data_IF_054967068505
#
_entry.id   IF_054967068505
#
_cell.length_a   1.000
_cell.length_b   1.000
_cell.length_c   1.000
_cell.angle_alpha   90.00
_cell.angle_beta   90.00
_cell.angle_gamma   90.00
#
_symmetry.space_group_name_H-M   'P 1'
#
loop_
_entity.id
_entity.type
_entity.pdbx_description
1 polymer ?
#
# COMPACT_ATOMS: atom_id res chain seq x y z
N UNK A 1 10.33 27.97 19.93
CA UNK A 1 10.91 28.30 18.18
C UNK A 1 11.36 26.47 17.42
N UNK A 2 10.73 26.51 16.51
CA UNK A 2 10.43 25.03 16.05
C UNK A 2 12.03 25.36 15.04
N UNK A 3 12.88 23.54 15.63
CA UNK A 3 14.03 23.76 14.87
C UNK A 3 13.62 23.25 13.10
N UNK A 4 14.48 23.64 12.59
CA UNK A 4 14.00 23.55 11.20
C UNK A 4 14.61 21.90 10.97
N UNK A 5 13.32 21.37 10.02
CA UNK A 5 13.13 19.82 10.23
C UNK A 5 14.19 19.79 9.05
N UNK A 6 15.08 18.33 9.42
CA UNK A 6 16.41 18.04 9.06
C UNK A 6 15.88 17.46 7.85
N UNK A 7 16.63 18.65 6.65
CA UNK A 7 16.48 17.90 5.06
C UNK A 7 17.03 16.64 5.10
N UNK A 8 16.71 16.01 4.42
CA UNK A 8 17.36 14.29 3.56
C UNK A 8 18.13 14.67 2.41
N UNK A 9 19.20 14.26 2.02
CA UNK A 9 19.66 14.59 0.75
C UNK A 9 20.64 13.20 0.44
N UNK A 10 20.65 12.62 -0.42
CA UNK A 10 21.36 11.70 -0.78
C UNK A 10 22.06 12.33 -1.91
N UNK A 11 23.76 11.95 -2.16
CA UNK A 11 24.54 11.90 -2.89
C UNK A 11 25.37 10.68 -3.34
N UNK A 12 25.03 10.81 -4.63
CA UNK A 12 26.00 9.36 -5.44
C UNK A 12 27.16 9.48 -6.15
N UNK A 13 28.41 8.29 -5.53
CA UNK A 13 29.49 8.41 -5.94
C UNK A 13 30.10 7.09 -6.42
N UNK A 14 30.63 7.59 -7.74
CA UNK A 14 31.62 5.97 -7.64
C UNK A 14 32.17 4.65 -6.72
N UNK A 15 32.37 5.37 -5.46
CA UNK A 15 33.00 4.69 -4.74
C UNK A 15 32.79 4.88 -3.23
N UNK A 16 33.14 3.82 -2.37
CA UNK A 16 32.76 3.87 -0.85
C UNK A 16 33.72 5.04 -1.03
N UNK A 17 34.89 5.27 -0.81
CA UNK A 17 36.46 6.27 -0.91
C UNK A 17 36.05 7.36 -1.11
N UNK A 18 35.63 7.77 -2.30
CA UNK A 18 34.70 9.14 -2.24
C UNK A 18 33.70 9.38 -1.73
N UNK A 19 32.64 8.79 -1.43
CA UNK A 19 31.09 8.55 -0.28
C UNK A 19 31.82 9.15 0.92
N UNK A 20 32.92 8.62 1.82
CA UNK A 20 33.70 8.95 2.77
C UNK A 20 33.98 9.84 2.66
N UNK A 21 34.72 11.02 1.36
CA UNK A 21 35.50 12.00 1.43
C UNK A 21 34.51 13.02 1.24
N UNK A 22 33.24 12.73 0.36
CA UNK A 22 32.15 13.56 0.70
C UNK A 22 31.14 13.97 1.81
N UNK A 23 31.13 13.09 2.79
CA UNK A 23 30.54 12.58 3.88
C UNK A 23 31.55 14.27 4.81
N UNK A 24 32.68 13.98 4.71
CA UNK A 24 33.83 14.44 5.77
C UNK A 24 33.97 16.28 5.06
N UNK A 25 33.57 16.57 4.04
CA UNK A 25 33.75 17.77 3.52
C UNK A 25 32.21 18.45 3.86
N UNK A 26 31.71 17.61 3.68
CA UNK A 26 29.58 18.10 4.03
C UNK A 26 29.72 18.48 5.57
N UNK A 27 30.27 17.64 6.09
CA UNK A 27 30.31 17.58 7.76
C UNK A 27 30.94 18.82 8.21
N UNK A 28 32.30 19.04 7.57
CA UNK A 28 33.25 20.04 7.98
C UNK A 28 32.33 21.29 7.52
N UNK A 29 31.84 21.65 6.19
CA UNK A 29 31.17 22.71 6.01
C UNK A 29 29.82 23.06 7.03
N UNK A 30 28.92 21.96 7.00
CA UNK A 30 27.81 22.31 7.99
C UNK A 30 27.78 22.75 9.19
N UNK A 31 29.03 22.28 10.03
CA UNK A 31 29.42 22.52 11.45
C UNK A 31 29.73 23.38 11.10
N UNK A 32 31.14 24.31 10.57
CA UNK A 32 32.28 25.19 10.49
C UNK A 32 31.05 26.56 9.98
N UNK A 33 30.79 26.38 8.84
CA UNK A 33 29.63 27.32 8.00
C UNK A 33 28.46 27.73 8.16
N UNK A 34 27.60 26.40 8.45
CA UNK A 34 26.73 26.83 8.74
C UNK A 34 25.74 26.80 10.39
N UNK A 35 26.82 26.54 11.16
CA UNK A 35 26.82 25.97 12.24
C UNK A 35 25.57 25.09 12.79
N UNK A 36 25.57 24.12 12.17
CA UNK A 36 24.10 23.12 12.08
C UNK A 36 25.08 21.55 12.50
N UNK A 37 24.28 21.08 13.85
CA UNK A 37 24.17 19.70 14.16
C UNK A 37 23.86 18.55 12.52
N UNK A 38 24.92 17.41 12.81
CA UNK A 38 24.63 16.25 11.88
C UNK A 38 23.90 15.54 12.66
N UNK A 39 23.35 14.79 12.47
CA UNK A 39 22.30 13.49 12.59
C UNK A 39 23.14 12.22 12.64
N UNK A 40 24.40 11.87 13.35
CA UNK A 40 25.31 10.58 12.98
C UNK A 40 24.43 9.22 12.78
N UNK A 41 23.59 9.05 13.28
CA UNK A 41 22.86 7.75 13.22
C UNK A 41 21.56 7.54 11.82
N UNK A 42 21.51 9.12 11.44
CA UNK A 42 20.91 8.79 10.14
C UNK A 42 21.56 9.04 8.90
N UNK A 43 23.19 9.85 9.33
CA UNK A 43 23.81 9.86 8.02
C UNK A 43 24.86 8.96 7.79
N UNK A 44 25.26 8.26 6.87
CA UNK A 44 25.94 6.98 6.59
C UNK A 44 26.51 7.69 5.37
N UNK A 45 27.83 6.63 4.58
CA UNK A 45 28.12 6.27 3.54
C UNK A 45 27.78 4.98 2.99
N UNK A 46 26.72 4.62 2.50
CA UNK A 46 26.30 2.75 2.00
C UNK A 46 26.16 2.67 0.72
N UNK A 47 25.50 1.66 0.28
CA UNK A 47 25.35 1.01 -1.14
C UNK A 47 23.13 1.43 -1.60
N UNK A 48 23.07 1.67 -2.33
CA UNK A 48 22.04 2.54 -2.85
C UNK A 48 20.71 1.86 -2.17
N UNK A 49 21.12 0.27 -2.53
CA UNK A 49 20.02 -1.04 -2.33
C UNK A 49 19.90 -0.96 -0.39
N UNK A 50 20.65 -0.23 0.20
CA UNK A 50 20.88 -0.62 1.73
C UNK A 50 20.25 0.55 2.37
N UNK A 51 19.77 1.56 1.59
CA UNK A 51 18.96 3.23 2.04
C UNK A 51 17.52 3.34 1.56
N UNK A 52 16.74 3.60 2.29
CA UNK A 52 15.36 4.35 1.64
C UNK A 52 15.75 5.63 1.30
N UNK A 53 15.11 6.38 0.64
CA UNK A 53 14.51 7.39 0.14
C UNK A 53 13.40 7.93 -0.48
N UNK A 54 13.13 9.03 -0.09
CA UNK A 54 11.20 9.57 -0.50
C UNK A 54 10.35 8.46 -0.61
N UNK A 55 10.47 7.17 0.60
CA UNK A 55 9.55 6.24 0.50
C UNK A 55 9.94 5.12 -0.39
N UNK A 56 10.88 5.28 -1.27
CA UNK A 56 11.80 4.30 -2.27
C UNK A 56 12.50 3.59 -1.26
N UNK A 57 12.84 1.93 -2.05
CA UNK A 57 14.35 1.24 -1.92
C UNK A 57 14.68 1.03 -3.25
N UNK A 58 16.29 0.85 -3.92
CA UNK A 58 16.48 0.14 -4.99
C UNK A 58 16.88 -1.25 -4.72
N UNK A 59 16.81 -1.88 -5.75
CA UNK A 59 17.56 -3.12 -5.86
C UNK A 59 18.21 -3.58 -6.93
N UNK A 60 19.30 -4.48 -7.24
CA UNK A 60 19.84 -5.16 -7.97
C UNK A 60 18.66 -6.16 -8.50
N UNK A 61 18.30 -6.09 -10.05
CA UNK A 61 17.72 -6.88 -10.45
C UNK A 61 18.92 -8.37 -10.56
N UNK A 62 18.23 -9.49 -10.86
CA UNK A 62 19.27 -11.00 -11.16
C UNK A 62 19.90 -10.30 -12.83
N UNK A 63 19.37 -9.40 -13.76
CA UNK A 63 19.44 -8.69 -15.18
C UNK A 63 20.98 -7.82 -14.58
N UNK A 64 20.77 -7.49 -13.47
CA UNK A 64 22.32 -6.12 -13.07
C UNK A 64 21.39 -4.75 -13.30
N UNK A 65 20.39 -4.82 -13.98
CA UNK A 65 19.82 -3.29 -13.89
C UNK A 65 19.60 -2.95 -11.96
N UNK A 66 19.41 -1.44 -11.80
CA UNK A 66 18.87 -0.92 -10.88
C UNK A 66 17.95 -0.94 -10.83
N UNK A 67 16.62 -1.83 -10.16
CA UNK A 67 15.30 -1.35 -10.32
C UNK A 67 14.86 -0.14 -9.15
N UNK A 68 13.86 0.23 -9.11
CA UNK A 68 13.18 1.26 -7.72
C UNK A 68 12.03 0.04 -7.15
N UNK A 69 11.77 -0.37 -6.11
CA UNK A 69 10.53 -0.66 -5.64
C UNK A 69 10.17 0.03 -4.14
N UNK A 70 9.17 0.12 -3.55
CA UNK A 70 8.27 0.41 -3.00
C UNK A 70 8.96 0.05 -0.98
N UNK A 71 9.68 0.98 -0.79
CA UNK A 71 10.50 0.73 0.95
C UNK A 71 9.37 0.11 1.68
N UNK A 72 9.30 -0.44 2.86
CA UNK A 72 8.74 -1.72 3.51
C UNK A 72 8.13 -0.63 4.16
N UNK A 73 8.19 0.31 5.08
CA UNK A 73 7.36 1.39 5.43
C UNK A 73 6.82 1.83 5.17
N UNK A 74 6.98 2.22 3.59
CA UNK A 74 5.80 2.69 2.75
C UNK A 74 4.30 1.98 2.85
N UNK A 75 5.01 0.36 2.29
CA UNK A 75 3.67 -0.55 2.26
C UNK A 75 3.04 -0.69 3.79
N UNK A 76 3.72 -0.86 4.67
CA UNK A 76 2.84 -0.61 6.52
C UNK A 76 2.34 0.32 5.91
N UNK A 77 2.31 1.58 5.95
CA UNK A 77 2.07 2.56 6.17
C UNK A 77 0.94 2.35 5.22
N UNK A 78 0.39 2.49 3.82
CA UNK A 78 -0.28 2.70 3.04
C UNK A 78 -1.56 1.18 3.83
N UNK A 79 -1.10 0.03 4.03
CA UNK A 79 -1.71 -1.13 4.90
C UNK A 79 -2.39 -0.39 5.97
N UNK A 80 -2.01 0.27 7.01
CA UNK A 80 -2.48 1.00 8.09
C UNK A 80 -3.71 2.27 7.87
N UNK A 81 -3.50 2.49 6.83
CA UNK A 81 -4.51 3.59 6.48
C UNK A 81 -5.56 3.03 5.66
N UNK A 82 -5.50 2.09 5.03
CA UNK A 82 -6.07 1.01 4.60
C UNK A 82 -6.98 0.49 5.88
N UNK A 83 -6.65 -0.17 6.29
CA UNK A 83 -7.04 -0.88 7.98
C UNK A 83 -7.99 0.39 8.74
N UNK A 84 -7.55 1.18 8.63
CA UNK A 84 -8.65 2.33 9.27
C UNK A 84 -9.65 2.87 8.37
N UNK A 85 -9.54 3.01 7.18
CA UNK A 85 -10.85 3.17 5.89
C UNK A 85 -11.59 2.27 6.24
N UNK A 86 -11.09 0.43 6.22
CA UNK A 86 -12.28 -0.54 5.90
C UNK A 86 -12.06 -0.85 7.16
N UNK A 87 -12.12 -0.43 8.52
CA UNK A 87 -12.46 -0.77 9.91
C UNK A 87 -13.68 -1.04 9.80
N UNK A 88 -14.05 -2.26 10.13
CA UNK A 88 -15.33 -2.99 10.21
C UNK A 88 -16.57 -2.58 11.61
N UNK A 89 -15.67 -1.67 12.11
CA UNK A 89 -16.59 -1.42 13.36
C UNK A 89 -16.99 0.09 13.40
N UNK A 90 -16.73 0.51 12.13
CA UNK A 90 -17.27 2.12 11.47
C UNK A 90 -18.36 2.02 11.37
N UNK A 91 -19.53 2.76 11.60
CA UNK A 91 -20.79 3.19 10.94
C UNK A 91 -20.78 3.13 9.91
N UNK A 92 -20.13 3.36 8.87
CA UNK A 92 -19.89 3.70 7.54
C UNK A 92 -20.59 2.70 6.32
N UNK A 93 -21.54 3.36 5.23
CA UNK A 93 -21.61 2.88 3.80
C UNK A 93 -20.13 1.97 3.05
N UNK A 94 -20.83 1.56 2.92
CA UNK A 94 -19.74 0.38 1.52
C UNK A 94 -19.37 1.39 0.71
N UNK A 95 -20.15 2.30 -0.01
CA UNK A 95 -20.30 3.45 -1.16
C UNK A 95 -19.17 4.39 -0.57
N UNK A 96 -19.44 4.53 0.59
CA UNK A 96 -18.79 5.68 1.53
C UNK A 96 -17.28 5.10 1.46
N UNK A 97 -16.92 3.93 2.15
CA UNK A 97 -15.24 3.35 1.88
C UNK A 97 -14.93 3.23 0.64
N UNK A 98 -15.84 2.82 -0.12
CA UNK A 98 -15.02 2.82 -1.33
C UNK A 98 -14.49 4.32 -2.06
N UNK A 99 -15.26 5.07 -1.92
CA UNK A 99 -15.14 6.81 -2.13
C UNK A 99 -13.88 7.58 -1.29
N UNK A 100 -13.64 6.96 0.09
CA UNK A 100 -12.54 7.47 0.75
C UNK A 100 -11.10 6.53 0.50
N UNK A 101 -11.43 5.21 -0.32
CA UNK A 101 -10.88 4.60 -0.64
C UNK A 101 -9.94 5.19 -1.88
N UNK A 102 -10.71 5.82 -2.68
CA UNK A 102 -10.42 5.99 -3.98
C UNK A 102 -9.76 7.26 -3.80
N UNK A 103 -10.01 8.27 -3.32
CA UNK A 103 -9.76 9.65 -2.87
C UNK A 103 -8.20 9.05 -2.53
N UNK A 104 -7.91 8.37 -1.42
CA UNK A 104 -6.67 8.40 -0.67
C UNK A 104 -5.65 7.29 -1.44
N UNK A 105 -5.82 6.22 -2.21
CA UNK A 105 -5.26 5.28 -3.19
C UNK A 105 -5.27 6.08 -4.36
N UNK A 106 -5.63 6.97 -4.54
CA UNK A 106 -5.49 7.56 -6.10
C UNK A 106 -4.47 8.53 -5.87
N UNK A 107 -4.50 9.27 -4.67
CA UNK A 107 -3.30 10.23 -4.32
C UNK A 107 -1.91 9.38 -4.44
N UNK A 108 -1.90 8.24 -3.58
CA UNK A 108 -0.70 7.60 -3.31
C UNK A 108 -0.70 6.80 -4.14
N UNK A 109 -1.08 6.46 -5.32
CA UNK A 109 -0.63 5.93 -6.62
C UNK A 109 -0.13 6.81 -7.91
N UNK A 110 -0.65 8.11 -7.49
CA UNK A 110 0.00 9.37 -8.51
C UNK A 110 1.52 9.45 -7.91
N UNK A 111 2.11 9.17 -6.84
CA UNK A 111 3.46 9.31 -6.28
C UNK A 111 4.21 7.80 -6.64
N UNK A 112 3.60 6.98 -5.93
CA UNK A 112 4.51 5.37 -5.96
C UNK A 112 4.24 4.41 -6.86
N UNK A 113 3.23 4.78 -8.32
CA UNK A 113 3.98 4.57 -9.45
C UNK A 113 5.51 4.17 -9.88
N UNK A 114 6.10 5.16 -10.04
CA UNK A 114 7.32 5.17 -10.09
C UNK A 114 8.21 3.62 -9.40
N UNK A 115 7.75 3.07 -9.02
CA UNK A 115 8.33 2.17 -8.40
C UNK A 115 7.99 1.00 -9.45
N UNK A 116 9.26 0.12 -9.81
CA UNK A 116 9.12 -0.78 -10.87
C UNK A 116 8.68 -2.30 -10.67
N UNK A 117 7.34 -2.19 -9.30
CA UNK A 117 7.23 -3.67 -8.87
C UNK A 117 5.60 -3.76 -9.09
N UNK A 118 5.18 -4.19 -10.02
CA UNK A 118 3.67 -4.01 -10.45
C UNK A 118 2.80 -5.23 -9.44
N UNK A 119 3.85 -6.30 -9.32
CA UNK A 119 3.44 -7.33 -8.09
C UNK A 119 2.78 -6.86 -7.10
N UNK A 120 3.47 -5.47 -5.99
CA UNK A 120 2.91 -5.18 -4.97
C UNK A 120 1.79 -4.41 -5.34
N UNK A 121 0.60 -3.88 -5.97
CA UNK A 121 0.34 -2.98 -6.89
C UNK A 121 -0.89 -4.36 -6.47
N UNK A 122 -1.00 -5.47 -7.71
CA UNK A 122 -1.97 -6.61 -7.57
C UNK A 122 -1.81 -7.38 -6.30
N UNK A 123 -1.17 -7.20 -5.86
CA UNK A 123 -1.27 -8.13 -3.96
C UNK A 123 -1.62 -6.88 -3.54
N UNK A 124 -1.68 -5.62 -3.16
CA UNK A 124 -2.32 -4.76 -2.42
C UNK A 124 -4.03 -4.70 -2.81
N UNK A 125 -3.86 -4.51 -3.85
CA UNK A 125 -5.43 -4.54 -4.58
C UNK A 125 -6.25 -5.62 -4.27
N UNK A 126 -5.98 -6.87 -4.01
CA UNK A 126 -6.49 -8.11 -3.56
C UNK A 126 -6.60 -7.95 -2.34
N UNK A 127 -5.93 -7.85 -1.16
CA UNK A 127 -5.96 -7.58 -0.42
C UNK A 127 -7.42 -6.64 0.31
N UNK A 128 -7.48 -5.02 -0.60
CA UNK A 128 -8.16 -4.58 -0.22
C UNK A 128 -9.66 -5.02 -0.45
N UNK A 129 -9.86 -5.25 -1.94
CA UNK A 129 -10.68 -6.41 -1.91
C UNK A 129 -11.36 -7.33 -0.52
N UNK A 130 -10.33 -8.30 -0.54
CA UNK A 130 -10.78 -9.30 0.97
C UNK A 130 -11.08 -8.49 1.95
N UNK A 131 -10.32 -7.13 2.14
CA UNK A 131 -11.00 -5.99 3.85
C UNK A 131 -12.46 -5.77 2.90
N UNK A 132 -13.16 -5.43 2.02
CA UNK A 132 -13.94 -5.00 1.65
C UNK A 132 -14.70 -6.06 1.87
N UNK A 133 -14.71 -7.42 1.40
CA UNK A 133 -15.82 -8.44 1.58
C UNK A 133 -15.83 -8.86 3.39
N UNK A 134 -14.80 -8.57 4.23
CA UNK A 134 -14.35 -8.82 5.68
C UNK A 134 -15.73 -7.81 6.04
N UNK A 135 -15.64 -6.41 5.40
CA UNK A 135 -16.61 -5.53 6.18
C UNK A 135 -18.02 -5.83 5.67
N UNK A 136 -18.46 -6.33 4.40
CA UNK A 136 -19.80 -6.49 3.58
C UNK A 136 -20.24 -7.97 4.87
N UNK A 137 -19.41 -8.53 5.20
CA UNK A 137 -19.87 -9.95 5.85
C UNK A 137 -20.25 -9.62 7.81
N UNK A 138 -19.32 -8.93 7.83
CA UNK A 138 -19.74 -7.81 9.22
C UNK A 138 -20.90 -6.86 9.07
N UNK A 139 -21.63 -6.45 8.19
CA UNK A 139 -22.80 -5.82 7.81
C UNK A 139 -23.92 -6.79 7.85
N UNK A 140 -23.62 -8.50 7.34
CA UNK A 140 -24.69 -8.90 7.14
C UNK A 140 -24.91 -9.73 8.62
N UNK A 141 -25.56 -9.32 9.66
CA UNK A 141 -25.21 -9.47 10.56
C UNK A 141 -26.14 -10.79 11.31
N UNK A 142 -27.05 -10.49 10.50
CA UNK A 142 -28.43 -11.72 10.58
C UNK A 142 -28.41 -12.88 9.74
N UNK A 143 -28.39 -14.26 10.03
CA UNK A 143 -28.87 -15.38 9.28
C UNK A 143 -29.54 -14.92 8.24
N UNK A 144 -30.54 -14.59 8.09
CA UNK A 144 -31.56 -14.45 7.38
C UNK A 144 -31.09 -13.63 6.22
N UNK A 145 -30.52 -12.79 6.62
CA UNK A 145 -29.42 -11.11 5.78
C UNK A 145 -28.85 -12.02 4.84
N UNK A 146 -27.76 -12.92 5.73
CA UNK A 146 -26.64 -13.50 4.88
C UNK A 146 -27.32 -14.64 3.61
N UNK A 147 -27.96 -15.34 3.91
CA UNK A 147 -29.05 -15.89 2.89
C UNK A 147 -29.46 -15.64 1.93
N UNK A 148 -30.31 -14.21 1.88
CA UNK A 148 -30.52 -12.80 1.08
C UNK A 148 -29.49 -12.62 0.08
N UNK A 149 -28.18 -12.10 0.53
CA UNK A 149 -27.42 -11.44 -0.02
C UNK A 149 -26.91 -12.71 -0.98
N UNK A 150 -26.23 -13.91 -0.35
CA UNK A 150 -25.34 -14.79 -0.67
C UNK A 150 -26.46 -15.58 -2.28
N UNK A 151 -27.55 -15.57 -2.00
CA UNK A 151 -28.65 -15.83 -3.01
C UNK A 151 -28.87 -14.84 -4.19
N UNK A 152 -28.53 -13.39 -4.01
CA UNK A 152 -28.42 -12.08 -4.84
C UNK A 152 -27.18 -12.09 -5.26
N UNK A 153 -26.00 -12.93 -4.88
CA UNK A 153 -25.02 -12.88 -5.36
C UNK A 153 -25.25 -14.09 -6.11
N UNK A 154 -25.89 -14.58 -6.47
CA UNK A 154 -25.99 -16.48 -7.09
C UNK A 154 -24.92 -17.08 -7.28
N UNK A 155 -24.70 -17.61 -5.90
CA UNK A 155 -23.99 -18.59 -5.00
C UNK A 155 -24.99 -20.34 -5.42
N UNK A 156 -24.30 -20.90 -5.30
CA UNK A 156 -25.15 -22.52 -5.19
C UNK A 156 -25.71 -22.64 -3.74
N UNK A 157 -26.61 -22.96 -3.71
CA UNK A 157 -27.84 -22.85 -2.64
C UNK A 157 -27.52 -23.67 -1.58
N UNK A 158 -26.46 -24.87 -2.08
CA UNK A 158 -25.58 -25.80 -0.64
C UNK A 158 -24.20 -24.87 -0.33
N UNK A 159 -23.92 -23.77 -1.15
CA UNK A 159 -22.85 -23.35 -0.25
C UNK A 159 -23.19 -21.61 0.40
N UNK A 160 -24.59 -21.53 -0.25
CA UNK A 160 -25.72 -20.57 0.71
C UNK A 160 -25.40 -21.24 1.85
N UNK A 161 -26.43 -21.73 1.87
CA UNK A 161 -25.98 -22.95 3.24
C UNK A 161 -25.15 -22.70 3.85
N UNK A 162 -24.19 -23.52 3.85
CA UNK A 162 -22.88 -23.73 4.22
C UNK A 162 -22.28 -22.23 5.14
N UNK A 163 -22.48 -21.04 4.37
CA UNK A 163 -21.72 -19.80 4.46
C UNK A 163 -22.56 -18.93 5.51
N UNK A 164 -23.98 -19.20 5.04
CA UNK A 164 -25.08 -18.31 5.92
C UNK A 164 -24.84 -18.90 7.43
N UNK A 165 -24.29 -20.21 7.75
CA UNK A 165 -24.50 -20.87 9.20
C UNK A 165 -23.14 -20.54 9.46
N UNK A 166 -22.29 -20.50 9.22
CA UNK A 166 -21.00 -20.66 9.36
C UNK A 166 -20.66 -19.32 10.79
N UNK A 167 -19.99 -20.01 11.58
CA UNK A 167 -19.67 -19.32 12.61
C UNK A 167 -18.43 -18.52 12.90
N UNK A 168 -17.52 -18.96 11.76
CA UNK A 168 -15.92 -18.20 11.39
C UNK A 168 -16.49 -16.65 11.24
N UNK A 169 -14.90 -16.03 11.43
CA UNK A 169 -15.20 -14.91 11.41
C UNK A 169 -14.82 -13.67 10.54
N UNK A 170 -15.07 -12.90 10.25
CA UNK A 170 -15.93 -12.05 8.87
C UNK A 170 -14.31 -12.04 7.99
N UNK A 171 -13.36 -11.98 8.57
CA UNK A 171 -12.01 -11.98 7.60
C UNK A 171 -11.63 -13.42 7.40
N UNK A 172 -11.92 -14.55 7.72
CA UNK A 172 -12.05 -16.23 7.34
C UNK A 172 -13.36 -16.15 5.98
N UNK A 173 -14.27 -15.75 5.90
CA UNK A 173 -15.62 -15.59 5.05
C UNK A 173 -15.23 -14.48 3.85
N UNK A 174 -14.41 -13.66 4.01
CA UNK A 174 -14.02 -12.81 2.82
C UNK A 174 -13.14 -13.67 2.49
N UNK A 175 -13.16 -14.99 1.90
CA UNK A 175 -12.34 -16.25 1.42
C UNK A 175 -13.31 -17.02 0.89
N UNK A 176 -12.99 -17.47 -0.18
CA UNK A 176 -13.65 -18.95 -0.43
C UNK A 176 -14.52 -18.41 -1.30
N UNK A 177 -16.02 -18.78 -1.42
CA UNK A 177 -16.98 -18.18 -2.65
C UNK A 177 -17.23 -17.39 -2.39
N UNK A 178 -17.00 -16.76 -1.48
CA UNK A 178 -17.25 -15.07 -1.55
C UNK A 178 -16.18 -14.57 -1.94
N UNK A 179 -14.81 -14.93 -2.59
CA UNK A 179 -13.70 -14.29 -3.57
C UNK A 179 -14.27 -14.68 -4.80
N UNK A 180 -14.86 -15.26 -4.84
CA UNK A 180 -15.47 -15.98 -6.25
C UNK A 180 -16.97 -14.98 -6.90
N UNK A 181 -17.71 -14.74 -6.06
CA UNK A 181 -19.17 -13.82 -6.13
C UNK A 181 -18.75 -12.49 -5.78
N UNK A 182 -17.72 -11.96 -5.05
CA UNK A 182 -17.85 -10.34 -5.12
C UNK A 182 -16.25 -10.21 -5.66
N UNK A 183 -16.05 -10.75 -6.96
CA UNK A 183 -14.61 -10.97 -7.78
C UNK A 183 -14.29 -8.94 -8.00
N UNK A 184 -13.50 -9.24 -9.20
CA UNK A 184 -12.86 -7.65 -10.05
C UNK A 184 -14.03 -7.09 -10.29
N UNK A 185 -14.88 -7.69 -11.04
CA UNK A 185 -16.27 -7.22 -11.75
C UNK A 185 -17.11 -6.45 -10.50
N UNK A 186 -17.27 -7.02 -9.81
CA UNK A 186 -18.43 -6.55 -8.83
C UNK A 186 -17.63 -5.50 -8.17
N UNK A 187 -16.41 -5.67 -7.69
CA UNK A 187 -16.11 -4.44 -7.06
C UNK A 187 -15.70 -2.65 -8.13
N UNK A 188 -15.52 -3.38 -9.27
CA UNK A 188 -15.55 -1.95 -10.46
C UNK A 188 -16.94 -1.43 -10.84
N UNK A 189 -17.90 -2.55 -10.49
CA UNK A 189 -19.09 -2.18 -11.07
C UNK A 189 -19.74 -1.17 -9.54
N UNK A 190 -18.88 -1.35 -8.45
CA UNK A 190 -19.07 -0.47 -7.14
C UNK A 190 -18.43 0.61 -7.43
N UNK A 191 -17.57 0.76 -8.50
CA UNK A 191 -16.91 1.94 -8.17
C UNK A 191 -15.66 2.01 -7.53
N UNK A 192 -14.84 0.84 -7.11
CA UNK A 192 -13.54 0.75 -6.67
C UNK A 192 -12.63 0.70 -7.52
N UNK A 193 -11.27 1.59 -7.50
CA UNK A 193 -10.30 1.95 -8.50
C UNK A 193 -9.15 0.20 -8.72
N UNK A 194 -9.51 -0.07 -9.71
CA UNK A 194 -8.27 -0.80 -10.06
C UNK A 194 -7.00 -0.13 -9.70
N UNK A 195 -6.16 -0.34 -8.82
CA UNK A 195 -4.76 -0.04 -8.70
C UNK A 195 -3.64 -0.81 -9.91
N UNK A 196 -4.25 -1.47 -10.55
CA UNK A 196 -3.41 -2.48 -11.49
C UNK A 196 -3.63 -1.74 -12.85
N UNK A 197 -4.69 -1.54 -13.30
CA UNK A 197 -4.95 -0.66 -14.26
C UNK A 197 -4.69 0.80 -14.40
N UNK A 198 -4.70 1.60 -12.99
CA UNK A 198 -4.08 3.10 -12.58
C UNK A 198 -2.71 2.32 -12.77
N UNK A 199 -1.92 1.63 -12.14
CA UNK A 199 -0.35 1.73 -12.77
C UNK A 199 0.32 2.08 -14.28
N UNK A 200 -0.32 1.17 -14.93
CA UNK A 200 -0.66 0.91 -15.82
C UNK A 200 -0.89 2.14 -16.80
N UNK A 201 -1.98 2.75 -16.84
CA UNK A 201 -2.14 4.13 -17.10
C UNK A 201 -0.89 5.06 -17.05
N UNK A 202 -0.70 5.18 -15.31
CA UNK A 202 0.50 5.99 -15.53
C UNK A 202 1.85 5.96 -15.13
N UNK A 203 2.33 4.95 -16.05
CA UNK A 203 3.39 4.33 -16.52
C UNK A 203 3.23 4.41 -18.08
N UNK A 204 2.22 4.39 -18.90
CA UNK A 204 2.16 4.92 -20.54
C UNK A 204 2.01 6.13 -20.28
N UNK A 205 1.66 6.97 -19.55
CA UNK A 205 1.81 8.48 -19.67
C UNK A 205 2.92 9.17 -19.40
N UNK A 206 3.87 8.18 -18.92
CA UNK A 206 5.80 8.89 -18.56
C UNK A 206 6.68 8.21 -19.61
#
# INVERSE_FOLDING_TARGET
>A
MRLPRATRRNIYVKSKRAGERVMTSIRKFLQERLKLRINEQKSAVDRPWKRNFLGFSMYKAKTGKILIRLAPQTIDRVKKKIREITSRNRPVSMAERIERLNAYLGGWMGYFALADTPSIFKKLEGWVRRRLRMCLWKQWKRVRTRYRELRALGLPEWVVHEFANSRKGPWRMAHGPMNRALGNAYWQSQGLMSLTERYQSLRQAW
#
